data_IF_166646195171
#
_entry.id   IF_166646195171
#
_cell.length_a   1.000
_cell.length_b   1.000
_cell.length_c   1.000
_cell.angle_alpha   90.00
_cell.angle_beta   90.00
_cell.angle_gamma   90.00
#
_symmetry.space_group_name_H-M   'P 1'
#
loop_
_entity.id
_entity.type
_entity.pdbx_description
1 polymer ?
#
# COMPACT_ATOMS: atom_id res chain seq x y z
N UNK A 1 1.00 -44.32 -32.28
CA UNK A 1 0.93 -44.15 -30.80
C UNK A 1 1.15 -42.82 -30.34
N UNK A 2 0.24 -41.97 -29.64
CA UNK A 2 0.67 -40.96 -29.79
C UNK A 2 1.60 -40.25 -28.15
N UNK A 3 2.24 -38.97 -28.57
CA UNK A 3 2.86 -38.32 -27.87
C UNK A 3 2.43 -37.46 -26.32
N UNK A 4 2.77 -37.68 -25.16
CA UNK A 4 2.67 -36.26 -24.72
C UNK A 4 4.27 -36.64 -23.52
N UNK A 5 4.07 -35.48 -22.91
CA UNK A 5 3.65 -34.14 -21.88
C UNK A 5 5.06 -32.88 -22.57
N UNK A 6 4.99 -31.90 -23.25
CA UNK A 6 5.79 -30.94 -22.45
C UNK A 6 5.20 -30.16 -20.96
N UNK A 7 5.73 -30.16 -20.11
CA UNK A 7 5.02 -29.84 -18.55
C UNK A 7 5.67 -28.37 -19.14
N UNK A 8 5.04 -27.44 -19.58
CA UNK A 8 5.19 -26.08 -19.44
C UNK A 8 4.90 -25.29 -17.99
N UNK A 9 6.13 -25.13 -17.31
CA UNK A 9 5.64 -24.71 -16.05
C UNK A 9 5.23 -23.23 -15.86
N UNK A 10 4.12 -23.57 -15.53
CA UNK A 10 3.14 -22.74 -15.76
C UNK A 10 3.87 -21.37 -14.10
N UNK A 11 3.81 -20.37 -14.57
CA UNK A 11 4.94 -19.05 -13.63
C UNK A 11 3.42 -19.02 -12.41
N UNK A 12 3.95 -19.11 -11.73
CA UNK A 12 3.03 -18.26 -10.26
C UNK A 12 2.21 -16.98 -10.56
N UNK A 13 0.93 -17.32 -10.93
CA UNK A 13 -0.12 -16.27 -11.12
C UNK A 13 -0.52 -15.61 -9.71
N UNK A 14 0.25 -14.71 -9.32
CA UNK A 14 0.33 -13.63 -8.07
C UNK A 14 -1.63 -13.08 -7.80
N UNK A 15 -1.75 -14.39 -6.88
CA UNK A 15 -3.06 -14.22 -6.51
C UNK A 15 -2.94 -12.77 -6.09
N UNK A 16 -4.05 -11.91 -6.49
CA UNK A 16 -4.37 -10.62 -6.23
C UNK A 16 -5.54 -10.99 -4.91
N UNK A 17 -4.41 -10.26 -3.86
CA UNK A 17 -5.36 -10.79 -3.05
C UNK A 17 -6.31 -9.54 -2.58
N UNK A 18 -7.64 -9.99 -2.02
CA UNK A 18 -8.85 -8.55 -2.29
C UNK A 18 -8.25 -7.89 -0.59
N UNK A 19 -7.97 -6.48 -1.07
CA UNK A 19 -8.22 -5.30 -0.39
C UNK A 19 -8.81 -5.15 0.41
N UNK A 20 -9.00 -5.50 1.41
CA UNK A 20 -10.27 -5.21 2.68
C UNK A 20 -10.60 -3.74 2.79
N UNK A 21 -11.28 -3.18 2.90
CA UNK A 21 -11.85 -1.75 3.13
C UNK A 21 -12.43 -1.51 4.62
N UNK A 22 -11.55 -0.68 5.79
CA UNK A 22 -11.76 -0.99 7.02
C UNK A 22 -12.07 0.85 7.48
N UNK A 23 -13.20 0.45 8.38
CA UNK A 23 -13.42 1.73 9.30
C UNK A 23 -12.44 2.67 10.01
N UNK A 24 -12.32 3.58 10.08
CA UNK A 24 -11.20 3.74 11.30
C UNK A 24 -10.89 3.45 12.75
N UNK A 25 -11.94 3.21 13.12
CA UNK A 25 -12.03 2.62 14.60
C UNK A 25 -11.46 1.01 14.19
N UNK A 26 -12.13 0.47 13.50
CA UNK A 26 -11.14 -0.93 12.71
C UNK A 26 -9.74 -0.80 13.20
N UNK A 27 -9.25 0.11 11.62
CA UNK A 27 -8.03 0.63 11.41
C UNK A 27 -7.11 0.83 12.55
N UNK A 28 -7.61 1.23 14.05
CA UNK A 28 -7.05 1.89 15.17
C UNK A 28 -6.64 0.54 15.97
N UNK A 29 -7.72 -0.15 15.78
CA UNK A 29 -7.87 -1.53 16.65
C UNK A 29 -6.71 -2.48 15.96
N UNK A 30 -6.50 -2.44 14.33
CA UNK A 30 -5.43 -3.36 14.08
C UNK A 30 -4.09 -2.91 14.34
N UNK A 31 -4.12 -1.89 14.29
CA UNK A 31 -2.43 -1.22 14.56
C UNK A 31 -2.55 -1.19 15.85
N UNK A 32 -3.22 -1.19 17.13
CA UNK A 32 -3.21 -1.18 18.46
C UNK A 32 -2.53 -2.47 18.88
N UNK A 33 -3.23 -3.93 17.96
CA UNK A 33 -2.92 -4.80 18.38
C UNK A 33 -1.19 -5.29 17.53
N UNK A 34 -0.67 -4.04 17.30
CA UNK A 34 0.63 -4.87 17.26
C UNK A 34 1.05 -5.56 16.30
N UNK A 35 0.16 -5.84 14.96
CA UNK A 35 0.39 -6.47 13.36
C UNK A 35 0.36 -5.52 12.51
N UNK A 36 -0.15 -4.46 12.57
CA UNK A 36 -0.52 -3.34 11.34
C UNK A 36 0.34 -2.05 11.53
N UNK A 37 1.10 -1.41 10.39
CA UNK A 37 1.21 0.02 10.48
C UNK A 37 0.59 0.88 9.46
N UNK A 38 0.37 1.95 9.78
CA UNK A 38 -0.31 3.40 9.12
C UNK A 38 0.30 3.14 7.82
N UNK A 39 0.00 3.70 6.71
CA UNK A 39 0.56 4.38 5.42
C UNK A 39 -0.53 5.28 5.32
N UNK A 40 -0.38 6.61 4.93
CA UNK A 40 -0.57 7.85 4.72
C UNK A 40 -0.21 8.09 3.25
N UNK A 41 -1.03 7.71 2.51
CA UNK A 41 -0.56 7.99 0.91
C UNK A 41 -1.03 9.52 -0.08
N UNK A 42 -1.06 10.40 1.77
CA UNK A 42 -1.81 11.74 1.34
C UNK A 42 -0.75 13.05 0.70
N UNK A 43 -0.73 13.95 -0.03
CA UNK A 43 -0.03 14.55 -0.12
C UNK A 43 1.04 15.21 1.57
N UNK A 44 1.93 16.00 1.26
CA UNK A 44 2.86 16.27 2.41
C UNK A 44 1.91 17.61 3.39
N UNK A 45 1.52 18.38 2.31
CA UNK A 45 0.33 19.76 2.46
C UNK A 45 -0.33 19.31 3.51
N UNK A 46 -1.52 18.01 3.38
CA UNK A 46 -2.45 17.66 3.96
C UNK A 46 -2.04 17.16 5.43
N UNK A 47 -1.04 16.69 4.89
CA UNK A 47 -0.31 15.71 6.22
C UNK A 47 0.17 17.02 7.64
N UNK A 48 -0.01 17.99 6.63
CA UNK A 48 1.02 19.05 8.01
C UNK A 48 -0.76 19.71 8.54
N UNK A 49 -1.65 19.30 8.10
CA UNK A 49 -3.00 19.72 8.57
C UNK A 49 -3.32 18.52 9.70
N UNK A 50 -2.71 17.93 10.03
CA UNK A 50 -2.46 16.44 11.20
C UNK A 50 -2.56 15.43 10.59
N UNK A 51 -1.76 14.32 11.59
CA UNK A 51 -1.31 12.63 11.12
C UNK A 51 -1.64 12.26 12.05
N UNK A 52 -1.57 10.76 11.95
CA UNK A 52 -2.01 9.76 13.22
C UNK A 52 -0.26 9.62 13.41
N UNK A 53 -0.22 9.34 14.70
CA UNK A 53 0.62 8.97 15.73
C UNK A 53 1.05 7.60 14.84
N UNK A 54 2.44 7.60 14.94
CA UNK A 54 3.48 6.31 14.00
C UNK A 54 2.80 5.68 12.83
N UNK A 55 2.10 7.06 11.58
CA UNK A 55 2.11 6.84 10.35
C UNK A 55 3.23 6.95 9.10
N UNK A 56 3.70 6.29 8.39
CA UNK A 56 4.76 6.61 7.95
C UNK A 56 4.10 7.16 6.29
N UNK A 57 4.26 8.41 6.07
CA UNK A 57 3.48 8.92 4.83
C UNK A 57 4.57 8.72 3.69
N UNK A 58 4.13 8.43 2.45
CA UNK A 58 4.69 8.57 1.28
C UNK A 58 3.50 8.45 0.56
N UNK A 59 3.34 9.83 -0.27
CA UNK A 59 2.57 10.74 -1.04
C UNK A 59 2.05 9.97 -2.62
N UNK A 60 0.96 9.11 -2.75
CA UNK A 60 1.08 8.73 -3.98
C UNK A 60 0.38 9.85 -5.22
N UNK A 61 0.49 10.45 -4.80
CA UNK A 61 0.53 11.78 -5.30
C UNK A 61 1.41 13.16 -5.23
N UNK A 62 1.65 13.63 -5.73
CA UNK A 62 2.08 15.02 -5.69
C UNK A 62 1.19 16.05 -5.94
N UNK A 63 1.56 17.44 -5.52
CA UNK A 63 0.45 18.55 -6.46
C UNK A 63 2.18 19.27 -6.99
N UNK A 64 1.45 19.35 -8.46
CA UNK A 64 2.26 20.14 -9.30
C UNK A 64 1.68 21.51 -9.89
N UNK A 65 2.35 22.60 -10.30
CA UNK A 65 1.62 23.44 -11.02
C UNK A 65 0.47 23.35 -11.99
N UNK A 66 0.81 22.06 -12.45
CA UNK A 66 -0.35 21.47 -13.73
C UNK A 66 -1.22 20.21 -13.01
N UNK A 67 -1.27 20.30 -11.96
CA UNK A 67 -2.41 19.62 -11.72
C UNK A 67 -2.07 18.42 -10.85
N UNK A 68 -2.42 17.18 -10.73
CA UNK A 68 -1.74 15.55 -9.25
C UNK A 68 -0.80 15.03 -10.58
N UNK A 69 0.60 14.96 -9.98
CA UNK A 69 1.52 13.78 -10.82
C UNK A 69 1.64 12.71 -9.87
N UNK A 70 1.68 11.63 -10.41
CA UNK A 70 1.69 9.85 -9.72
C UNK A 70 3.18 10.01 -9.39
N UNK A 71 3.20 9.87 -8.15
CA UNK A 71 4.72 9.58 -7.49
C UNK A 71 5.15 8.23 -8.41
N UNK A 72 6.77 8.43 -8.94
CA UNK A 72 6.88 7.19 -9.81
C UNK A 72 7.78 6.16 -8.87
N UNK A 73 8.30 7.22 -8.24
CA UNK A 73 8.84 6.09 -7.07
C UNK A 73 8.03 5.56 -6.25
N UNK A 74 6.49 5.54 -6.05
CA UNK A 74 5.79 5.61 -4.68
C UNK A 74 6.22 4.20 -4.57
N UNK A 75 6.25 2.42 -5.42
CA UNK A 75 6.60 1.48 -5.15
C UNK A 75 8.16 0.94 -4.63
N UNK A 76 8.77 1.94 -4.91
CA UNK A 76 10.49 1.57 -4.29
C UNK A 76 10.71 2.88 -2.84
N UNK A 77 9.80 3.56 -2.44
CA UNK A 77 9.53 4.49 -1.24
C UNK A 77 9.06 3.14 -0.43
N UNK A 78 7.63 2.23 -0.41
CA UNK A 78 6.98 1.94 0.30
C UNK A 78 7.77 0.94 0.61
N UNK A 79 8.43 -0.08 -1.01
CA UNK A 79 9.55 -1.13 -0.20
C UNK A 79 10.62 -1.08 0.42
N UNK A 80 11.01 0.15 0.75
CA UNK A 80 12.13 0.70 1.41
C UNK A 80 11.68 0.92 2.99
N UNK A 81 10.21 1.18 3.43
CA UNK A 81 9.72 1.17 4.61
C UNK A 81 9.34 -0.24 4.97
N UNK A 82 8.73 -1.25 4.17
CA UNK A 82 7.81 -2.19 4.36
C UNK A 82 8.09 -3.56 3.99
N UNK A 83 8.30 -4.89 4.39
CA UNK A 83 8.51 -5.80 3.52
C UNK A 83 7.70 -6.49 3.38
N UNK A 84 7.34 -7.31 2.04
CA UNK A 84 6.60 -8.34 1.64
C UNK A 84 5.26 -9.11 3.40
N UNK A 85 6.18 -8.97 4.34
CA UNK A 85 5.09 -9.52 5.20
C UNK A 85 4.53 -8.55 6.15
N UNK A 86 4.74 -7.08 5.83
CA UNK A 86 4.36 -6.43 6.96
C UNK A 86 2.89 -6.36 6.56
N UNK A 87 2.06 -6.06 7.24
CA UNK A 87 0.66 -5.65 7.16
C UNK A 87 0.30 -4.06 7.11
N UNK A 88 -0.40 -3.41 6.21
CA UNK A 88 -0.20 -2.44 5.89
C UNK A 88 -1.96 -1.81 5.73
N UNK A 89 -1.95 -0.86 6.35
CA UNK A 89 -3.39 -0.22 6.80
C UNK A 89 -3.17 1.65 5.99
N UNK A 90 -3.74 1.32 4.61
CA UNK A 90 -3.12 2.85 3.99
C UNK A 90 -4.81 3.55 4.41
N UNK A 91 -4.34 5.03 4.38
CA UNK A 91 -5.09 6.04 4.72
C UNK A 91 -5.10 6.82 3.74
N UNK A 92 -6.09 6.99 3.13
CA UNK A 92 -6.68 8.37 2.07
C UNK A 92 -7.71 8.82 2.42
N UNK A 93 -7.94 10.43 2.31
CA UNK A 93 -9.44 10.88 2.37
C UNK A 93 -9.98 11.43 1.51
N UNK A 94 -11.08 10.91 0.96
CA UNK A 94 -11.93 11.18 -0.22
C UNK A 94 -12.59 12.69 -0.54
#
# INVERSE_FOLDING_TARGET
MAPPHESSSASPAVSAAAVATVDVTAARDLVASGGHRYLDVRTEEELGKGHLQNSLNVPYMFIAPQGREKNPLFVEQVASLFNKEDLVVVVYIN
#
